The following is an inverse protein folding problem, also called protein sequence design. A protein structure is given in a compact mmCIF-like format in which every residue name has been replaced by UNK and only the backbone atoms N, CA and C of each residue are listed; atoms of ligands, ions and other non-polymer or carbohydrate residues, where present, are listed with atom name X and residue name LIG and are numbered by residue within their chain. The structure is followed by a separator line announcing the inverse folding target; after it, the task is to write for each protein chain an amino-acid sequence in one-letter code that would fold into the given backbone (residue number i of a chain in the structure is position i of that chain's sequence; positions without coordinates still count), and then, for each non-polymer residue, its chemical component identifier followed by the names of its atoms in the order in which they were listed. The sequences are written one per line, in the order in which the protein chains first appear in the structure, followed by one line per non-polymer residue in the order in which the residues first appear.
data_IF_618886308451
#
_entry.id   IF_618886308451
#
_cell.length_a   1.000
_cell.length_b   1.000
_cell.length_c   1.000
_cell.angle_alpha   90.00
_cell.angle_beta   90.00
_cell.angle_gamma   90.00
#
_symmetry.space_group_name_H-M   'P 1'
#
loop_
_entity.id
_entity.type
_entity.pdbx_description
1 polymer ?
#
# COMPACT_ATOMS: atom_id res chain seq x y z
N UNK A 1 36.00 -7.78 19.86
CA UNK A 1 35.26 -7.24 18.83
C UNK A 1 35.69 -6.19 17.85
N UNK A 2 36.84 -4.99 18.70
CA UNK A 2 37.54 -4.17 17.92
C UNK A 2 39.01 -4.98 16.90
N UNK A 3 39.35 -6.25 17.36
CA UNK A 3 40.60 -6.96 16.72
C UNK A 3 39.73 -7.93 15.36
N UNK A 4 38.79 -8.10 15.45
CA UNK A 4 38.14 -9.24 14.41
C UNK A 4 37.85 -8.60 13.60
N UNK A 5 37.17 -7.28 13.56
CA UNK A 5 36.91 -6.33 12.57
C UNK A 5 38.04 -5.83 11.90
N UNK A 6 39.06 -6.06 12.49
CA UNK A 6 40.57 -5.93 11.92
C UNK A 6 41.14 -6.17 11.01
N UNK A 7 40.79 -7.86 11.61
CA UNK A 7 41.44 -9.57 11.32
C UNK A 7 40.41 -9.07 9.71
N UNK A 8 39.07 -8.66 9.57
CA UNK A 8 38.02 -8.93 8.44
C UNK A 8 38.75 -7.90 7.49
N UNK A 9 39.07 -6.89 7.44
CA UNK A 9 39.73 -5.79 7.01
C UNK A 9 40.90 -6.01 6.34
N UNK A 10 41.68 -6.75 6.88
CA UNK A 10 43.16 -7.54 6.43
C UNK A 10 43.13 -8.56 5.10
N UNK A 11 41.98 -9.49 5.38
CA UNK A 11 41.09 -10.46 4.75
C UNK A 11 40.47 -9.92 3.33
N UNK A 12 39.65 -8.96 3.47
CA UNK A 12 38.82 -9.12 2.26
C UNK A 12 40.04 -7.68 1.57
N UNK A 13 41.27 -7.15 1.98
CA UNK A 13 41.69 -6.58 1.21
C UNK A 13 43.26 -7.18 0.15
N UNK A 14 43.02 -8.67 0.75
CA UNK A 14 43.68 -9.67 0.39
C UNK A 14 43.06 -10.46 -0.88
N UNK A 15 41.82 -10.24 -0.79
CA UNK A 15 40.94 -11.31 -1.23
C UNK A 15 40.05 -10.36 -2.37
N UNK A 16 40.14 -9.28 -3.12
CA UNK A 16 39.38 -8.31 -4.23
C UNK A 16 39.06 -9.02 -5.21
N UNK A 17 39.04 -10.18 -5.75
CA UNK A 17 39.08 -10.99 -6.78
C UNK A 17 38.48 -12.18 -6.40
N UNK A 18 39.15 -12.86 -5.27
CA UNK A 18 38.50 -14.48 -5.00
C UNK A 18 37.18 -14.27 -4.73
N UNK A 19 36.10 -14.59 -5.83
CA UNK A 19 34.79 -14.72 -5.84
C UNK A 19 34.67 -15.79 -4.69
N UNK A 20 35.28 -17.20 -4.26
CA UNK A 20 35.19 -18.26 -3.35
C UNK A 20 35.11 -17.95 -2.47
N UNK A 21 36.45 -17.18 -2.34
CA UNK A 21 36.78 -17.25 -0.61
C UNK A 21 35.60 -15.73 -0.06
N UNK A 22 35.51 -15.13 -0.71
CA UNK A 22 34.27 -13.83 -0.47
C UNK A 22 33.27 -14.38 -0.17
N UNK A 23 32.91 -15.92 -0.82
CA UNK A 23 31.67 -16.29 -0.37
C UNK A 23 31.52 -17.28 0.86
N UNK A 24 32.62 -17.87 0.80
CA UNK A 24 33.34 -18.90 2.06
C UNK A 24 33.28 -18.04 3.58
N UNK A 25 34.25 -17.39 3.51
CA UNK A 25 34.40 -16.81 4.58
C UNK A 25 33.20 -15.84 5.54
N UNK A 26 33.35 -15.74 6.87
CA UNK A 26 32.26 -15.48 7.34
C UNK A 26 32.30 -14.27 8.26
N UNK A 27 31.89 -13.04 8.24
CA UNK A 27 31.92 -11.63 8.93
C UNK A 27 32.07 -12.32 10.34
N UNK A 28 32.24 -11.33 11.45
CA UNK A 28 31.51 -11.33 12.63
C UNK A 28 30.28 -10.50 12.47
N UNK A 29 29.64 -10.51 13.62
CA UNK A 29 28.41 -10.40 14.29
C UNK A 29 27.58 -8.70 13.65
N UNK A 30 28.87 -8.05 14.12
CA UNK A 30 28.87 -6.66 13.60
C UNK A 30 29.79 -6.58 13.15
N UNK A 31 29.40 -5.30 12.14
CA UNK A 31 30.64 -4.69 11.38
C UNK A 31 30.91 -2.97 11.75
N UNK A 32 31.67 -2.85 12.01
CA UNK A 32 31.34 -0.98 12.01
C UNK A 32 32.11 -0.64 10.92
N UNK A 33 31.61 0.91 10.38
CA UNK A 33 32.14 2.00 9.32
C UNK A 33 33.01 2.91 10.19
N UNK A 34 33.94 3.45 9.30
CA UNK A 34 34.07 4.17 8.36
C UNK A 34 34.53 3.50 7.05
N UNK A 35 35.86 2.63 7.30
CA UNK A 35 36.60 2.31 6.21
C UNK A 35 35.44 1.76 4.78
N UNK A 36 34.73 0.63 5.27
CA UNK A 36 33.79 0.11 4.35
C UNK A 36 32.43 -0.11 4.69
N UNK A 37 31.90 -0.37 3.82
CA UNK A 37 29.99 -0.72 4.55
C UNK A 37 29.84 -1.32 5.17
N UNK A 38 29.13 -0.74 6.53
CA UNK A 38 29.15 -1.59 7.21
C UNK A 38 27.94 -2.06 7.71
N UNK A 39 27.68 -2.55 9.03
CA UNK A 39 26.10 -3.81 8.99
C UNK A 39 25.36 -2.68 9.82
N UNK A 40 25.71 -1.45 9.90
CA UNK A 40 24.77 -0.34 10.62
C UNK A 40 24.17 0.19 9.25
N UNK A 41 24.99 0.28 8.02
CA UNK A 41 24.89 1.27 6.75
C UNK A 41 23.83 0.21 5.99
N UNK A 42 23.79 -0.90 6.18
CA UNK A 42 22.99 -1.87 5.31
C UNK A 42 21.52 -1.66 6.28
N UNK A 43 21.39 -2.17 7.54
CA UNK A 43 20.25 -2.30 7.94
C UNK A 43 19.55 -0.49 8.16
N UNK A 44 20.24 0.46 8.33
CA UNK A 44 19.72 1.69 8.14
C UNK A 44 19.26 1.90 6.51
N UNK A 45 19.75 1.80 5.40
CA UNK A 45 19.44 2.08 3.96
C UNK A 45 18.47 0.46 4.02
N UNK A 46 18.49 -0.08 4.54
CA UNK A 46 16.90 -1.23 4.08
C UNK A 46 15.92 -0.35 4.69
N UNK A 47 15.89 -0.43 6.19
CA UNK A 47 15.28 0.12 6.95
C UNK A 47 14.21 1.59 6.97
N UNK A 48 14.85 2.23 6.34
CA UNK A 48 14.67 4.16 5.26
C UNK A 48 14.14 3.62 4.10
N UNK A 49 14.20 3.09 3.62
CA UNK A 49 14.07 2.42 2.39
C UNK A 49 12.77 1.69 2.65
N UNK A 50 12.29 0.74 3.52
CA UNK A 50 11.34 -0.34 3.22
C UNK A 50 10.25 0.83 4.06
N UNK A 51 10.45 1.92 4.97
CA UNK A 51 9.81 2.68 5.82
C UNK A 51 9.33 3.81 4.58
N UNK A 52 10.34 3.99 3.79
CA UNK A 52 9.65 5.35 2.56
C UNK A 52 9.05 4.89 1.88
N UNK A 53 9.34 3.13 1.11
CA UNK A 53 8.10 2.75 0.13
C UNK A 53 7.12 2.73 0.56
N UNK A 54 6.61 1.97 1.97
CA UNK A 54 5.52 1.58 2.71
C UNK A 54 4.65 3.20 3.28
N UNK A 55 4.93 3.69 3.49
CA UNK A 55 4.75 5.49 3.64
C UNK A 55 3.93 6.22 2.93
N UNK A 56 5.01 6.26 1.31
CA UNK A 56 4.60 6.32 0.13
C UNK A 56 3.38 5.67 -0.46
N UNK A 57 3.63 4.62 -0.07
CA UNK A 57 2.68 3.30 -1.42
C UNK A 57 1.42 3.18 -0.61
N UNK A 58 1.28 3.68 0.40
CA UNK A 58 -0.04 3.20 1.19
C UNK A 58 -0.98 4.29 1.36
N UNK A 59 -1.62 4.74 0.19
CA UNK A 59 -2.95 5.56 0.06
C UNK A 59 -4.05 5.18 1.13
N UNK A 60 -3.82 5.83 2.32
CA UNK A 60 -4.87 5.43 3.56
C UNK A 60 -6.39 6.53 2.66
N UNK A 61 -7.55 5.71 3.35
CA UNK A 61 -8.65 6.35 3.09
C UNK A 61 -8.98 7.87 3.68
N UNK A 62 -10.03 8.24 3.24
CA UNK A 62 -10.36 9.89 3.59
C UNK A 62 -10.82 9.62 5.67
N UNK A 63 -10.21 10.25 6.50
CA UNK A 63 -10.44 10.37 8.06
C UNK A 63 -12.23 9.98 7.98
N UNK A 64 -12.56 9.65 9.12
CA UNK A 64 -14.14 10.08 9.82
C UNK A 64 -14.09 11.91 10.14
N UNK A 65 -14.71 12.40 9.88
CA UNK A 65 -15.21 13.58 10.72
C UNK A 65 -14.88 13.29 11.92
N UNK A 66 -14.06 14.19 13.17
CA UNK A 66 -14.25 13.58 14.47
C UNK A 66 -12.89 12.73 15.13
N UNK A 67 -12.33 11.98 13.73
CA UNK A 67 -11.56 11.16 14.50
C UNK A 67 -10.09 11.22 15.30
N UNK A 68 -10.06 10.75 16.74
CA UNK A 68 -9.20 11.15 17.51
C UNK A 68 -7.32 10.93 16.48
N UNK A 69 -6.65 11.87 16.96
CA UNK A 69 -5.09 11.18 15.94
C UNK A 69 -4.68 10.27 16.18
N UNK A 70 -5.01 9.17 17.86
CA UNK A 70 -4.03 8.18 18.15
C UNK A 70 -5.27 6.85 17.08
N UNK A 71 -6.25 7.08 16.86
CA UNK A 71 -7.09 6.12 16.05
C UNK A 71 -6.51 6.15 14.57
N UNK A 72 -5.99 7.42 14.02
CA UNK A 72 -5.48 7.41 12.79
C UNK A 72 -3.78 6.90 12.57
N UNK A 73 -3.38 7.43 13.61
CA UNK A 73 -1.76 6.65 13.58
C UNK A 73 -1.57 5.54 13.99
N UNK A 74 -2.97 4.53 14.59
CA UNK A 74 -3.27 3.21 14.75
C UNK A 74 -3.87 2.75 13.22
N UNK A 75 -4.49 3.15 12.71
CA UNK A 75 -4.47 2.59 11.45
C UNK A 75 -3.42 3.06 10.30
N UNK A 76 -2.67 3.68 10.37
CA UNK A 76 -1.72 3.66 9.30
C UNK A 76 -0.58 2.70 9.78
N UNK A 77 -0.45 2.02 11.21
CA UNK A 77 0.56 1.58 11.97
C UNK A 77 0.21 0.05 11.04
N UNK A 78 -1.27 -0.36 11.58
CA UNK A 78 -1.58 -1.57 11.19
C UNK A 78 -1.44 -1.80 9.12
N UNK A 79 -2.01 -0.94 9.08
CA UNK A 79 -2.33 -1.17 6.86
C UNK A 79 -0.50 -1.02 6.90
N UNK A 80 0.43 -0.36 7.30
CA UNK A 80 2.08 -0.37 7.01
C UNK A 80 2.48 -1.79 7.91
N UNK A 81 2.09 -2.77 8.49
CA UNK A 81 2.20 -3.88 9.01
C UNK A 81 1.78 -4.90 8.11
N UNK A 82 0.52 -4.69 7.03
CA UNK A 82 -0.33 -5.56 6.09
C UNK A 82 0.44 -5.18 5.20
N UNK A 83 1.33 -3.63 4.75
CA UNK A 83 2.07 -4.41 3.46
C UNK A 83 3.45 -4.72 3.67
N UNK A 84 3.65 -4.65 4.68
CA UNK A 84 5.56 -5.02 4.88
C UNK A 84 4.82 -6.95 5.17
N UNK A 85 4.39 -7.30 5.82
CA UNK A 85 3.99 -8.95 5.37
C UNK A 85 3.17 -9.42 4.62
N UNK A 86 2.24 -8.36 3.96
CA UNK A 86 1.39 -9.38 3.07
C UNK A 86 1.22 -8.41 1.74
N UNK A 87 2.24 -7.83 1.33
CA UNK A 87 2.65 -6.60 0.22
C UNK A 87 0.99 -6.87 -0.80
N UNK A 88 1.33 -7.94 -1.91
CA UNK A 88 0.67 -8.48 -2.22
C UNK A 88 -1.15 -8.41 -2.24
N UNK A 89 -1.59 -8.44 -1.06
CA UNK A 89 -3.05 -8.58 -0.84
C UNK A 89 -3.76 -6.82 -0.57
N UNK A 90 -2.18 -6.05 -0.37
CA UNK A 90 -2.25 -4.18 -0.83
C UNK A 90 -2.54 -4.00 -1.81
N UNK A 91 -1.67 -5.03 -2.82
CA UNK A 91 -1.83 -4.53 -4.39
C UNK A 91 -3.39 -5.02 -5.21
N UNK A 92 -3.47 -6.34 -4.88
CA UNK A 92 -4.79 -6.22 -5.11
C UNK A 92 -5.65 -5.88 -5.10
N UNK A 93 -6.06 -5.28 -3.05
CA UNK A 93 -6.90 -3.94 -3.26
C UNK A 93 -6.54 -2.71 -3.66
N UNK A 94 -5.31 -2.54 -4.13
CA UNK A 94 -5.44 -0.88 -4.56
C UNK A 94 -5.87 -1.30 -6.35
N UNK A 95 -5.82 -2.64 -6.98
CA UNK A 95 -6.21 -2.99 -7.93
C UNK A 95 -7.93 -3.11 -8.05
N UNK A 96 -8.13 -3.44 -6.99
CA UNK A 96 -10.08 -3.67 -6.56
C UNK A 96 -10.35 -2.07 -6.87
N UNK A 97 -9.49 -1.41 -6.07
CA UNK A 97 -10.15 0.23 -5.56
C UNK A 97 -10.23 0.51 -7.34
N UNK A 98 -9.14 0.64 -7.98
CA UNK A 98 -8.75 1.15 -9.03
C UNK A 98 -9.85 0.94 -10.40
N UNK A 99 -10.57 -0.57 -10.14
CA UNK A 99 -11.48 -0.65 -11.12
C UNK A 99 -13.08 -0.37 -10.68
N UNK A 100 -13.04 -0.21 -9.41
CA UNK A 100 -14.18 0.62 -8.98
C UNK A 100 -14.47 2.00 -9.01
N UNK A 101 -13.65 2.53 -8.87
CA UNK A 101 -13.52 3.81 -8.81
C UNK A 101 -13.65 4.44 -10.57
N UNK A 102 -12.79 3.74 -11.72
CA UNK A 102 -12.89 3.95 -12.91
C UNK A 102 -14.48 3.47 -13.63
N UNK A 103 -15.14 2.52 -12.93
CA UNK A 103 -16.68 2.31 -13.01
C UNK A 103 -17.52 3.16 -12.70
N UNK A 104 -17.03 3.70 -11.36
CA UNK A 104 -18.24 4.92 -10.68
C UNK A 104 -17.64 6.32 -11.84
N UNK A 105 -16.24 6.81 -12.16
CA UNK A 105 -16.62 7.84 -12.77
C UNK A 105 -17.24 7.74 -13.92
N UNK A 106 -17.01 6.63 -14.91
CA UNK A 106 -18.23 6.39 -16.18
C UNK A 106 -19.39 6.61 -15.92
N UNK A 107 -19.86 6.02 -15.11
CA UNK A 107 -20.89 5.90 -14.59
C UNK A 107 -21.69 7.73 -14.33
N UNK A 108 -20.97 8.19 -13.81
CA UNK A 108 -21.08 9.47 -13.49
C UNK A 108 -21.17 10.25 -14.51
N UNK A 109 -19.81 10.18 -15.80
CA UNK A 109 -19.70 11.30 -16.58
C UNK A 109 -20.75 10.71 -17.62
N UNK A 110 -21.61 9.94 -17.63
CA UNK A 110 -22.68 9.22 -18.69
C UNK A 110 -23.98 9.77 -17.58
N UNK A 111 -24.50 9.78 -16.24
CA UNK A 111 -25.40 10.92 -16.36
C UNK A 111 -25.39 12.16 -16.29
N UNK A 112 -23.97 12.86 -16.37
CA UNK A 112 -23.59 14.24 -16.47
C UNK A 112 -24.25 14.52 -18.21
N UNK A 113 -23.95 13.15 -19.26
CA UNK A 113 -24.11 13.50 -20.35
C UNK A 113 -25.36 13.70 -20.43
N UNK A 114 -26.56 12.46 -19.57
CA UNK A 114 -27.43 12.77 -20.15
C UNK A 114 -28.40 13.34 -19.26
N UNK A 115 -27.95 14.21 -18.27
CA UNK A 115 -28.57 15.45 -17.78
C UNK A 115 -29.25 16.45 -18.85
N UNK A 116 -30.51 16.90 -18.72
CA UNK A 116 -30.81 17.84 -20.34
C UNK A 116 -30.19 19.28 -20.00
N UNK A 117 -29.58 19.57 -18.52
CA UNK A 117 -29.18 20.91 -17.92
C UNK A 117 -27.86 21.13 -17.99
N UNK A 118 -27.39 19.83 -18.62
CA UNK A 118 -25.34 20.33 -18.56
C UNK A 118 -25.36 20.66 -19.83
N UNK A 119 -25.95 20.68 -21.25
CA UNK A 119 -25.47 22.09 -22.71
C UNK A 119 -25.91 22.73 -22.31
N UNK A 120 -26.53 23.43 -21.09
CA UNK A 120 -26.38 25.08 -20.93
C UNK A 120 -25.41 25.51 -20.20
N UNK A 121 -24.84 24.65 -19.20
CA UNK A 121 -23.71 24.85 -18.23
C UNK A 121 -22.59 24.70 -18.90
N UNK A 122 -22.33 24.07 -20.08
CA UNK A 122 -21.29 23.65 -20.77
C UNK A 122 -21.16 24.58 -21.72
N UNK A 123 -21.82 26.18 -22.24
CA UNK A 123 -21.79 26.71 -23.04
C UNK A 123 -21.23 28.41 -21.56
N UNK A 124 -21.55 28.55 -20.78
CA UNK A 124 -21.52 29.51 -20.24
C UNK A 124 -19.96 29.52 -18.98
N UNK A 125 -19.02 28.68 -18.96
CA UNK A 125 -18.52 29.00 -17.99
C UNK A 125 -17.18 29.07 -19.17
N UNK A 126 -15.91 29.40 -18.85
CA UNK A 126 -14.48 29.29 -19.65
C UNK A 126 -13.74 29.08 -18.58
N UNK A 127 -13.75 28.61 -17.39
CA UNK A 127 -13.13 28.78 -16.33
C UNK A 127 -11.95 27.85 -16.53
N UNK A 128 -10.72 27.72 -15.67
CA UNK A 128 -9.96 26.64 -16.17
C UNK A 128 -10.00 25.98 -14.48
N UNK A 129 -11.27 25.90 -13.91
CA UNK A 129 -10.94 24.68 -12.99
C UNK A 129 -12.72 23.84 -13.09
N UNK A 130 -12.70 23.23 -14.22
CA UNK A 130 -13.28 22.45 -15.01
C UNK A 130 -13.42 21.22 -13.85
N UNK A 131 -14.61 21.26 -13.53
CA UNK A 131 -15.51 20.33 -12.83
C UNK A 131 -15.56 18.64 -13.71
N UNK A 132 -14.43 17.82 -13.22
CA UNK A 132 -14.50 16.69 -14.45
C UNK A 132 -14.23 15.52 -13.57
N UNK A 133 -15.79 14.51 -13.96
CA UNK A 133 -15.86 13.22 -13.65
C UNK A 133 -14.40 12.03 -13.51
N UNK A 134 -13.48 12.07 -13.40
CA UNK A 134 -12.55 11.60 -13.63
C UNK A 134 -11.79 10.54 -13.08
N UNK A 135 -10.87 9.88 -12.97
CA UNK A 135 -10.56 8.56 -11.84
C UNK A 135 -10.47 9.23 -10.78
N UNK A 136 -9.46 10.69 -10.51
CA UNK A 136 -9.23 10.59 -9.37
C UNK A 136 -11.01 11.23 -8.65
N UNK A 137 -11.95 11.69 -8.99
CA UNK A 137 -12.80 11.72 -8.59
C UNK A 137 -13.55 10.41 -8.34
N UNK A 138 -12.94 9.47 -9.38
CA UNK A 138 -13.62 8.60 -8.64
C UNK A 138 -13.21 7.29 -7.45
N UNK A 139 -11.92 7.87 -7.18
CA UNK A 139 -10.98 7.58 -6.01
C UNK A 139 -11.42 8.04 -4.85
N UNK A 140 -11.32 9.35 -5.01
CA UNK A 140 -12.26 10.17 -4.08
C UNK A 140 -13.72 9.61 -3.26
N UNK A 141 -14.57 9.48 -4.19
CA UNK A 141 -16.01 9.00 -4.06
C UNK A 141 -15.38 7.32 -3.11
N UNK A 142 -14.55 6.91 -3.73
CA UNK A 142 -14.23 5.16 -3.49
C UNK A 142 -13.52 5.14 -2.02
N UNK A 143 -12.96 6.62 -1.81
CA UNK A 143 -12.85 6.42 -0.63
C UNK A 143 -13.44 7.39 0.50
N UNK A 144 -14.51 7.61 0.41
CA UNK A 144 -15.58 8.63 1.23
C UNK A 144 -15.53 9.56 1.49
N UNK A 145 -14.76 10.69 0.11
CA UNK A 145 -15.24 11.70 0.18
C UNK A 145 -16.20 12.04 0.31
N UNK A 146 -17.17 11.96 0.15
CA UNK A 146 -18.53 12.49 0.45
C UNK A 146 -19.27 12.17 2.07
N UNK A 147 -19.62 13.38 2.52
CA UNK A 147 -20.38 12.87 3.72
C UNK A 147 -21.75 13.28 3.43
N UNK A 148 -23.30 13.04 4.05
CA UNK A 148 -24.39 14.24 3.72
C UNK A 148 -24.47 13.56 5.34
N UNK A 149 -24.79 15.59 5.56
CA UNK A 149 -25.44 15.85 6.48
C UNK A 149 -27.54 16.11 6.84
N UNK A 150 -27.64 14.71 7.24
CA UNK A 150 -29.25 14.69 7.41
C UNK A 150 -29.92 15.33 8.73
N UNK A 151 -31.00 16.05 8.46
CA UNK A 151 -31.50 16.86 9.53
C UNK A 151 -32.69 15.94 10.26
N UNK A 152 -32.04 15.09 11.10
CA UNK A 152 -33.42 14.46 11.96
C UNK A 152 -33.84 15.35 13.26
N UNK A 153 -34.60 16.16 13.29
CA UNK A 153 -34.90 16.94 14.75
C UNK A 153 -33.45 17.49 14.83
N UNK A 154 -33.32 17.46 16.31
CA UNK A 154 -32.50 17.97 17.03
C UNK A 154 -31.08 18.05 17.04
N UNK A 155 -30.66 16.86 16.05
CA UNK A 155 -29.38 15.77 16.37
C UNK A 155 -29.02 16.14 14.49
N UNK A 156 -28.27 16.81 14.32
CA UNK A 156 -27.30 16.31 12.71
C UNK A 156 -26.53 15.34 12.72
N UNK A 157 -26.90 14.11 11.98
CA UNK A 157 -26.49 13.14 12.02
C UNK A 157 -25.50 13.23 10.31
N UNK A 158 -24.01 13.64 10.28
CA UNK A 158 -23.66 13.30 9.06
C UNK A 158 -22.98 11.65 8.89
N UNK A 159 -23.53 11.22 7.49
CA UNK A 159 -23.25 10.04 7.43
C UNK A 159 -22.36 10.00 5.59
N UNK A 160 -21.11 8.99 5.87
CA UNK A 160 -20.56 8.67 4.44
C UNK A 160 -21.34 8.02 3.44
N UNK A 161 -21.65 8.71 2.23
CA UNK A 161 -21.99 8.67 1.46
C UNK A 161 -21.37 6.69 0.35
N UNK A 162 -22.30 6.02 0.13
CA UNK A 162 -21.50 5.08 -0.69
C UNK A 162 -21.64 5.00 -1.89
N UNK A 163 -20.62 4.51 -3.01
CA UNK A 163 -20.58 4.82 -4.30
C UNK A 163 -22.18 4.51 -5.15
N UNK A 164 -22.60 3.24 -4.45
CA UNK A 164 -24.12 3.22 -5.08
C UNK A 164 -24.88 3.95 -4.51
N UNK A 165 -24.85 5.14 -3.36
CA UNK A 165 -26.18 6.10 -2.69
C UNK A 165 -25.24 7.05 -3.57
N UNK A 166 -24.62 7.33 -4.23
CA UNK A 166 -23.91 8.72 -4.37
C UNK A 166 -24.36 8.14 -5.99
N UNK A 167 -24.37 7.39 -6.97
CA UNK A 167 -25.04 7.15 -8.40
C UNK A 167 -26.65 7.46 -7.53
N UNK A 168 -27.28 6.82 -7.22
CA UNK A 168 -28.95 7.03 -6.99
C UNK A 168 -29.10 8.58 -6.88
N UNK A 169 -28.53 9.58 -5.39
CA UNK A 169 -28.57 10.80 -5.55
C UNK A 169 -28.46 11.62 -6.94
N UNK A 170 -27.18 11.19 -7.53
CA UNK A 170 -26.99 11.72 -8.85
C UNK A 170 -27.70 11.76 -9.88
N UNK A 171 -28.36 10.53 -10.09
CA UNK A 171 -29.44 10.36 -10.45
C UNK A 171 -30.67 11.51 -10.84
N UNK A 172 -31.04 12.09 -9.66
CA UNK A 172 -31.86 12.96 -8.88
C UNK A 172 -31.36 14.60 -9.37
N UNK A 173 -30.47 14.83 -8.77
CA UNK A 173 -29.65 16.34 -9.10
C UNK A 173 -28.38 16.11 -8.90
N UNK A 174 -27.55 15.99 -10.15
CA UNK A 174 -25.89 16.42 -10.73
C UNK A 174 -25.10 17.11 -9.83
N UNK A 175 -25.60 18.11 -9.44
CA UNK A 175 -25.14 19.62 -9.45
C UNK A 175 -24.28 19.71 -7.92
N UNK A 176 -24.83 18.78 -6.89
CA UNK A 176 -23.99 19.15 -6.14
C UNK A 176 -22.77 18.34 -5.70
N UNK A 177 -22.82 17.53 -7.01
CA UNK A 177 -21.57 16.40 -6.92
C UNK A 177 -20.59 16.65 -7.61
N UNK A 178 -20.97 18.30 -8.43
CA UNK A 178 -19.52 18.86 -9.22
C UNK A 178 -18.63 19.68 -8.47
N UNK A 179 -17.59 18.91 -7.92
CA UNK A 179 -16.79 19.38 -6.87
C UNK A 179 -15.54 19.84 -8.09
N UNK A 180 -15.05 21.01 -8.28
CA UNK A 180 -13.59 21.48 -9.00
C UNK A 180 -12.48 20.40 -8.62
N UNK A 181 -11.66 20.41 -9.47
CA UNK A 181 -10.58 19.04 -9.51
C UNK A 181 -9.65 19.42 -8.38
N UNK A 182 -9.44 21.53 -8.37
CA UNK A 182 -8.66 21.65 -7.88
C UNK A 182 -9.00 21.33 -5.97
N UNK A 183 -9.78 21.46 -5.53
CA UNK A 183 -10.39 20.91 -4.29
C UNK A 183 -10.21 19.20 -3.86
N UNK A 184 -10.29 18.71 -5.11
CA UNK A 184 -9.92 17.20 -4.99
C UNK A 184 -8.36 17.16 -4.66
N UNK A 185 -7.34 17.87 -5.64
CA UNK A 185 -6.12 17.55 -5.67
C UNK A 185 -5.11 18.48 -4.67
N UNK A 186 -5.63 18.37 -3.29
CA UNK A 186 -4.32 18.53 -2.41
C UNK A 186 -3.15 18.25 -2.15
N UNK A 187 -2.34 18.17 -2.86
CA UNK A 187 -1.35 17.83 -3.02
C UNK A 187 -0.17 19.27 -2.88
N UNK A 188 0.41 18.72 -1.49
CA UNK A 188 1.51 20.14 -1.18
C UNK A 188 2.92 19.98 -1.74
N UNK A 189 3.73 21.05 -1.82
CA UNK A 189 5.24 21.12 -2.59
C UNK A 189 5.71 20.03 -1.60
N UNK A 190 5.19 19.95 -0.79
CA UNK A 190 6.51 19.03 0.48
C UNK A 190 6.11 17.57 0.07
N UNK A 191 4.94 17.33 -0.07
CA UNK A 191 4.39 15.44 -0.77
C UNK A 191 5.19 15.54 -2.03
N UNK A 192 5.37 16.07 -3.28
CA UNK A 192 6.35 15.98 -4.28
C UNK A 192 7.52 16.00 -4.31
N UNK A 193 8.35 16.60 -3.44
CA UNK A 193 9.31 16.46 -2.63
C UNK A 193 9.85 14.74 -1.68
N UNK A 194 8.97 15.16 -0.65
CA UNK A 194 9.36 13.53 -0.06
C UNK A 194 9.02 12.22 -1.33
N UNK A 195 8.12 12.61 -2.24
CA UNK A 195 8.25 11.28 -3.21
C UNK A 195 9.52 10.91 -3.60
N UNK A 196 10.24 12.59 -4.40
CA UNK A 196 11.25 13.00 -5.31
C UNK A 196 12.24 12.17 -4.65
N UNK A 197 12.42 12.31 -2.99
CA UNK A 197 13.36 11.87 -2.08
C UNK A 197 13.36 10.52 -2.06
N UNK A 198 12.37 9.71 -1.95
CA UNK A 198 11.97 8.00 -1.93
C UNK A 198 12.48 7.52 -2.95
N UNK A 199 12.18 8.51 -4.21
CA UNK A 199 12.76 7.70 -5.91
C UNK A 199 14.07 7.89 -5.61
N UNK A 200 14.64 8.45 -5.19
CA UNK A 200 16.13 8.99 -4.97
C UNK A 200 16.52 7.87 -4.30
N UNK A 201 16.05 7.59 -2.77
CA UNK A 201 16.59 5.96 -1.83
C UNK A 201 16.40 4.97 -2.52
N UNK A 202 15.23 5.11 -3.19
CA UNK A 202 14.94 3.44 -3.53
C UNK A 202 15.78 2.97 -4.65
N UNK A 203 15.76 4.27 -6.02
CA UNK A 203 17.08 3.73 -6.96
C UNK A 203 18.54 3.80 -6.55
N UNK A 204 19.19 4.48 -5.18
CA UNK A 204 20.26 4.53 -4.65
C UNK A 204 20.57 2.67 -4.37
N UNK A 205 19.55 2.54 -3.82
CA UNK A 205 19.35 0.56 -2.83
C UNK A 205 19.31 -0.19 -4.15
N UNK A 206 18.34 0.17 -5.00
CA UNK A 206 18.20 -1.37 -6.21
C UNK A 206 19.83 -0.50 -7.17
N UNK A 207 20.44 0.23 -7.23
CA UNK A 207 21.72 0.48 -8.05
C UNK A 207 22.16 -0.42 -7.10
N UNK A 208 22.98 -0.21 -6.29
CA UNK A 208 23.62 -1.33 -5.24
C UNK A 208 23.34 -2.56 -5.06
N UNK A 209 22.38 -2.93 -5.31
CA UNK A 209 22.17 -4.40 -5.26
C UNK A 209 22.50 -4.75 -6.53
N UNK A 210 21.73 -3.90 -7.92
CA UNK A 210 21.90 -4.59 -9.15
C UNK A 210 23.71 -4.89 -9.64
N UNK A 211 24.25 -3.98 -8.80
CA UNK A 211 25.35 -3.77 -8.97
C UNK A 211 26.56 -4.31 -8.10
N UNK A 212 26.01 -5.13 -7.17
CA UNK A 212 26.87 -6.18 -6.53
C UNK A 212 26.39 -7.86 -7.53
N UNK A 213 25.13 -7.85 -7.97
CA UNK A 213 25.42 -9.34 -8.45
C UNK A 213 25.68 -9.03 -9.18
N UNK A 214 26.06 -7.99 -10.28
CA UNK A 214 26.64 -8.09 -11.63
C UNK A 214 28.42 -8.50 -11.45
N UNK A 215 28.65 -7.84 -10.05
CA UNK A 215 30.34 -8.27 -10.03
C UNK A 215 30.19 -10.05 -9.30
N UNK A 216 28.99 -10.06 -8.89
CA UNK A 216 29.47 -11.41 -8.67
C UNK A 216 29.09 -12.00 -6.84
N UNK A 217 28.92 -10.74 -6.32
CA UNK A 217 28.72 -10.84 -4.90
C UNK A 217 27.83 -11.23 -3.94
N UNK A 218 27.54 -11.45 -2.74
CA UNK A 218 26.97 -11.93 -2.14
C UNK A 218 25.86 -10.63 -1.66
N UNK A 219 24.91 -10.95 -1.82
CA UNK A 219 23.61 -9.75 -1.20
C UNK A 219 23.14 -10.11 -0.13
N UNK A 220 23.23 -9.10 0.79
CA UNK A 220 21.82 -10.45 2.33
C UNK A 220 20.56 -10.65 1.82
N UNK A 221 20.15 -10.88 2.76
CA UNK A 221 18.84 -11.95 2.37
C UNK A 221 17.53 -9.97 2.60
N UNK A 222 18.02 -9.12 3.99
CA UNK A 222 17.70 -8.07 3.89
C UNK A 222 17.43 -7.08 3.37
N UNK A 223 18.65 -7.05 2.33
CA UNK A 223 19.07 -6.10 0.60
C UNK A 223 17.61 -7.06 -0.27
N UNK A 224 17.59 -8.14 -0.56
CA UNK A 224 16.83 -9.07 -1.28
C UNK A 224 14.87 -8.96 -1.12
N UNK A 225 15.23 -8.85 0.35
CA UNK A 225 13.84 -9.05 0.47
C UNK A 225 13.07 -7.31 0.51
N UNK A 226 14.12 -6.13 0.78
CA UNK A 226 13.66 -4.71 0.54
C UNK A 226 13.61 -4.59 -0.99
N UNK A 227 14.58 -4.97 -1.57
CA UNK A 227 14.17 -4.64 -3.05
C UNK A 227 12.91 -5.41 -4.03
N UNK A 228 12.56 -6.61 -3.43
CA UNK A 228 11.17 -7.19 -3.88
C UNK A 228 10.09 -6.12 -2.96
N UNK A 229 9.86 -5.53 -2.01
CA UNK A 229 9.09 -4.84 -1.25
C UNK A 229 8.93 -3.45 -2.02
N UNK A 230 10.35 -3.12 -2.23
CA UNK A 230 10.58 -2.18 -3.67
C UNK A 230 9.75 -1.96 -4.94
N UNK A 231 9.96 -3.08 -5.37
CA UNK A 231 8.80 -3.88 -6.75
C UNK A 231 7.16 -3.65 -6.20
N UNK A 232 6.88 -4.44 -5.31
CA UNK A 232 5.77 -4.29 -5.06
C UNK A 232 4.96 -2.62 -4.46
N UNK A 233 6.18 -1.71 -3.90
CA UNK A 233 5.61 -1.02 -3.24
C UNK A 233 5.35 0.33 -4.88
N UNK A 234 6.38 0.22 -6.07
CA UNK A 234 5.67 0.30 -7.48
C UNK A 234 5.21 -0.14 -8.28
N UNK A 235 4.19 -1.52 -7.97
CA UNK A 235 3.31 -1.60 -8.63
C UNK A 235 1.81 -1.33 -7.41
N UNK A 236 1.70 -1.45 -6.37
CA UNK A 236 1.04 -0.25 -5.90
C UNK A 236 0.85 0.99 -5.62
N UNK A 237 1.45 1.94 -6.06
CA UNK A 237 1.84 3.36 -6.46
C UNK A 237 1.17 3.32 -7.84
N UNK A 238 1.61 2.35 -8.96
CA UNK A 238 0.91 2.59 -10.14
C UNK A 238 -0.71 2.41 -10.34
N UNK A 239 -1.19 1.38 -9.44
CA UNK A 239 -2.52 1.56 -9.07
C UNK A 239 -3.73 2.75 -8.49
N UNK A 240 -2.22 3.77 -7.98
CA UNK A 240 -3.15 4.55 -6.97
C UNK A 240 -2.57 6.19 -7.35
N UNK A 241 -1.85 6.17 -8.47
CA UNK A 241 -1.06 7.36 -9.09
C UNK A 241 -2.15 8.48 -9.14
N UNK A 242 -3.49 8.39 -9.59
CA UNK A 242 -4.74 9.05 -9.15
C UNK A 242 -5.67 9.00 -8.07
N UNK A 243 -4.97 8.40 -7.03
CA UNK A 243 -5.86 8.54 -6.15
C UNK A 243 -5.02 9.36 -4.95
N UNK A 244 -5.67 10.72 -4.41
CA UNK A 244 -5.23 11.38 -3.63
C UNK A 244 -4.57 11.20 -2.83
N UNK A 245 -3.45 11.89 -2.42
CA UNK A 245 -2.92 11.37 -1.01
C UNK A 245 -2.97 12.53 0.17
N UNK A 246 -3.40 11.78 1.36
CA UNK A 246 -3.54 12.87 2.36
C UNK A 246 -4.93 14.18 2.33
N UNK A 247 -5.69 13.77 1.79
CA UNK A 247 -7.04 14.50 1.71
C UNK A 247 -7.66 13.73 3.65
N UNK A 248 -7.65 15.15 4.08
CA UNK A 248 -8.00 15.82 5.46
C UNK A 248 -9.66 15.81 5.85
N UNK A 249 -10.13 16.03 5.10
CA UNK A 249 -11.57 16.19 5.15
C UNK A 249 -12.48 15.46 4.06
N UNK A 250 -13.53 15.36 3.99
CA UNK A 250 -14.59 15.10 3.01
C UNK A 250 -15.40 15.72 2.70
N UNK A 251 -15.92 16.01 1.68
CA UNK A 251 -17.12 17.07 1.31
C UNK A 251 -18.13 16.67 1.89
N UNK A 252 -19.06 17.55 2.41
CA UNK A 252 -20.49 17.95 3.57
C UNK A 252 -21.47 18.06 2.52
N UNK A 253 -22.22 17.45 2.23
CA UNK A 253 -23.37 17.90 1.27
C UNK A 253 -24.97 17.73 2.00
N UNK A 254 -25.76 18.89 1.82
CA UNK A 254 -26.74 19.20 2.70
C UNK A 254 -27.79 18.07 1.97
N UNK A 255 -28.82 17.10 2.70
CA UNK A 255 -29.11 16.31 1.99
C UNK A 255 -30.42 17.04 1.33
N UNK A 256 -30.83 18.17 2.03
CA UNK A 256 -32.08 19.00 1.34
C UNK A 256 -31.80 20.12 -0.14
N UNK A 257 -30.39 19.74 -0.88
CA UNK A 257 -30.72 19.76 -1.97
C UNK A 257 -31.45 18.97 -2.87
N UNK A 258 -31.61 18.05 -2.32
CA UNK A 258 -32.15 16.90 -2.97
C UNK A 258 -33.71 16.78 -2.30
N UNK A 259 -33.77 16.89 -1.63
CA UNK A 259 -35.66 17.09 -1.00
C UNK A 259 -36.53 17.64 -2.20
N UNK A 260 -35.87 18.72 -2.61
CA UNK A 260 -36.58 19.41 -3.35
C UNK A 260 -37.14 19.54 -5.01
N UNK A 261 -35.73 18.85 -5.31
CA UNK A 261 -35.86 18.11 -6.79
C UNK A 261 -37.14 16.44 -7.04
N UNK A 262 -37.38 15.99 -5.94
CA UNK A 262 -38.52 14.96 -6.04
C UNK A 262 -39.72 15.64 -5.59
N UNK A 263 -40.09 17.34 -5.58
CA UNK A 263 -41.27 17.39 -5.11
C UNK A 263 -42.59 17.40 -5.57
N UNK A 264 -42.13 17.05 -7.07
CA UNK A 264 -43.03 17.11 -8.58
C UNK A 264 -44.06 16.02 -8.73
N UNK A 265 -44.10 15.21 -8.03
CA UNK A 265 -45.29 14.08 -7.56
C UNK A 265 -45.31 13.05 -6.10
N UNK A 266 -46.35 13.06 -5.58
CA UNK A 266 -46.66 12.87 -4.45
C UNK A 266 -46.33 13.70 -2.88
N UNK A 267 -47.58 13.65 -1.97
CA UNK A 267 -47.38 14.46 -1.21
C UNK A 267 -47.05 13.18 0.23
N UNK A 268 -46.54 13.56 0.90
CA UNK A 268 -46.06 12.30 2.08
C UNK A 268 -44.62 12.00 1.77
N UNK A 269 -43.73 12.83 2.46
CA UNK A 269 -42.34 11.77 2.80
C UNK A 269 -41.43 12.74 3.36
N UNK A 270 -42.11 12.31 5.05
CA UNK A 270 -41.26 12.62 6.16
C UNK A 270 -40.21 11.41 5.82
N UNK A 271 -38.62 11.75 6.19
CA UNK A 271 -37.90 10.63 5.93
C UNK A 271 -37.03 10.17 4.55
N UNK A 272 -35.37 9.97 4.58
CA UNK A 272 -35.10 9.76 3.61
C UNK A 272 -35.66 7.77 3.36
N UNK A 273 -36.26 7.56 2.36
CA UNK A 273 -36.93 6.45 1.72
C UNK A 273 -36.02 5.51 2.69
N UNK A 274 -36.72 4.16 3.30
CA UNK A 274 -36.31 3.33 4.07
C UNK A 274 -35.44 2.26 3.34
N UNK A 275 -35.49 2.57 2.13
CA UNK A 275 -34.76 1.54 1.16
C UNK A 275 -33.36 2.42 -0.06
N UNK A 276 -32.76 3.46 0.86
CA UNK A 276 -31.98 4.29 0.40
C UNK A 276 -31.31 3.96 2.11
N UNK A 277 -32.03 3.59 3.33
CA UNK A 277 -31.12 3.89 3.78
C UNK A 277 -29.76 2.44 4.34
N UNK A 278 -30.01 1.91 3.38
CA UNK A 278 -28.79 0.38 2.98
C UNK A 278 -27.88 0.98 2.19
N UNK A 279 -28.23 1.90 1.14
CA UNK A 279 -27.00 2.58 0.14
C UNK A 279 -26.48 3.69 1.24
N UNK A 280 -26.60 4.09 2.09
CA UNK A 280 -25.75 4.93 3.03
C UNK A 280 -24.70 3.27 3.24
N UNK A 281 -23.44 3.99 3.83
CA UNK A 281 -22.52 2.91 4.17
C UNK A 281 -23.04 3.11 5.43
N UNK A 282 -23.34 1.71 6.47
CA UNK A 282 -22.71 1.88 7.93
C UNK A 282 -22.03 1.87 8.38
N UNK A 283 -22.02 3.45 8.94
CA UNK A 283 -20.81 3.77 9.87
C UNK A 283 -19.65 3.35 9.58
N UNK A 284 -18.54 3.06 8.83
CA UNK A 284 -17.60 2.80 8.70
C UNK A 284 -17.67 1.46 7.70
N UNK A 285 -18.57 1.16 6.23
CA UNK A 285 -18.26 0.08 5.48
C UNK A 285 -17.82 0.61 4.13
N UNK A 286 -16.94 1.66 3.93
CA UNK A 286 -15.99 1.70 2.75
C UNK A 286 -14.40 1.68 3.63
N UNK A 287 -14.20 1.22 4.46
CA UNK A 287 -12.72 0.21 5.49
C UNK A 287 -13.20 1.24 6.98
N UNK A 288 -13.23 0.02 7.56
CA UNK A 288 -13.75 0.86 8.81
C UNK A 288 -12.42 1.39 9.51
N UNK A 289 -13.01 2.54 10.11
CA UNK A 289 -12.15 3.53 10.99
C UNK A 289 -12.54 2.78 12.44
N UNK A 290 -11.11 2.54 13.65
CA UNK A 290 -10.76 1.16 13.69
C UNK A 290 -10.41 1.26 14.69
N UNK A 291 -11.21 0.44 15.80
CA UNK A 291 -11.11 0.11 17.01
C UNK A 291 -9.99 -1.22 17.04
N UNK A 292 -9.14 -1.66 17.85
CA UNK A 292 -8.62 -2.96 17.99
C UNK A 292 -9.45 -4.33 17.76
N UNK A 293 -10.55 -4.10 18.26
CA UNK A 293 -11.72 -5.63 18.27
C UNK A 293 -12.12 -5.37 17.06
N UNK A 294 -12.19 -4.32 15.82
CA UNK A 294 -12.82 -4.42 15.19
C UNK A 294 -11.68 -4.77 13.68
N UNK A 295 -10.45 -4.96 14.18
CA UNK A 295 -9.23 -5.26 13.03
C UNK A 295 -9.26 -6.70 13.01
N UNK A 296 -9.74 -7.51 14.38
CA UNK A 296 -9.54 -8.71 14.03
C UNK A 296 -10.51 -9.46 13.48
N UNK A 297 -11.90 -8.93 13.58
CA UNK A 297 -12.98 -8.65 13.13
C UNK A 297 -13.05 -8.70 11.92
N UNK A 298 -12.08 -7.34 11.24
CA UNK A 298 -12.21 -6.90 10.12
C UNK A 298 -11.46 -7.65 9.32
N UNK A 299 -9.80 -7.84 9.60
CA UNK A 299 -9.08 -8.72 8.94
C UNK A 299 -9.63 -10.13 9.18
N UNK A 300 -10.68 -10.84 10.02
CA UNK A 300 -11.23 -11.77 9.82
C UNK A 300 -12.08 -11.83 8.87
N UNK A 301 -13.17 -10.68 8.59
CA UNK A 301 -13.82 -10.17 7.53
C UNK A 301 -13.01 -10.06 6.15
N UNK A 302 -11.94 -9.35 5.79
CA UNK A 302 -11.11 -9.43 4.87
C UNK A 302 -10.73 -10.58 4.60
N UNK A 303 -11.05 -11.82 5.25
CA UNK A 303 -10.14 -13.13 5.24
C UNK A 303 -11.55 -13.93 4.96
N UNK A 304 -12.87 -13.30 5.01
CA UNK A 304 -14.15 -13.92 4.98
C UNK A 304 -14.52 -13.44 3.83
N UNK A 305 -14.38 -11.88 3.34
CA UNK A 305 -14.62 -11.11 1.74
C UNK A 305 -13.86 -11.52 1.41
N UNK A 306 -12.74 -12.56 1.25
CA UNK A 306 -11.42 -13.48 0.68
C UNK A 306 -12.82 -14.05 -0.67
N UNK A 307 -13.62 -14.70 -0.18
CA UNK A 307 -14.28 -15.55 -1.52
C UNK A 307 -15.07 -14.14 -2.34
N UNK A 308 -15.54 -12.88 -2.25
CA UNK A 308 -15.78 -12.48 -3.44
C UNK A 308 -14.45 -11.27 -4.04
N UNK A 309 -13.82 -11.26 -3.62
CA UNK A 309 -12.39 -10.51 -4.18
C UNK A 309 -11.26 -11.77 -4.66
N UNK A 310 -11.08 -12.96 -4.21
CA UNK A 310 -10.58 -13.91 -4.70
C UNK A 310 -11.23 -14.48 -5.83
N UNK A 311 -12.50 -14.65 -5.80
CA UNK A 311 -13.34 -15.31 -7.08
C UNK A 311 -12.77 -14.59 -8.16
N UNK A 312 -12.58 -12.82 -8.54
CA UNK A 312 -12.37 -12.18 -9.38
C UNK A 312 -10.97 -11.76 -9.84
N UNK A 313 -10.19 -11.57 -8.34
CA UNK A 313 -8.59 -11.75 -8.64
C UNK A 313 -8.02 -12.93 -8.20
N UNK A 314 -8.50 -13.91 -7.83
CA UNK A 314 -7.57 -14.83 -7.19
C UNK A 314 -6.30 -15.78 -8.13
N UNK A 315 -6.76 -15.11 -9.42
CA UNK A 315 -5.46 -15.86 -10.38
C UNK A 315 -4.13 -14.96 -10.26
N UNK A 316 -4.62 -13.57 -10.17
CA UNK A 316 -3.73 -12.45 -9.69
C UNK A 316 -2.95 -12.41 -8.15
N UNK A 317 -3.72 -12.80 -7.78
CA UNK A 317 -3.01 -12.99 -6.20
C UNK A 317 -2.47 -14.12 -6.00
N UNK A 318 -2.28 -14.97 -7.00
CA UNK A 318 -1.95 -16.51 -7.04
C UNK A 318 -0.33 -16.28 -7.51
N UNK A 319 -0.33 -15.41 -8.83
CA UNK A 319 0.78 -14.96 -9.71
C UNK A 319 1.76 -13.84 -9.15
N UNK A 320 1.01 -13.21 -7.71
CA UNK A 320 1.77 -12.09 -7.58
C UNK A 320 2.42 -13.14 -5.98
N UNK A 321 1.75 -14.10 -5.43
CA UNK A 321 2.37 -15.07 -4.12
C UNK A 321 3.50 -15.99 -4.86
N UNK A 322 2.92 -16.14 -6.32
CA UNK A 322 3.78 -16.97 -7.28
C UNK A 322 5.41 -16.13 -7.09
N UNK A 323 5.05 -14.77 -7.51
CA UNK A 323 6.71 -14.52 -8.43
C UNK A 323 7.76 -13.68 -6.28
N UNK A 324 6.07 -12.82 -5.32
CA UNK A 324 7.39 -12.89 -4.44
C UNK A 324 7.60 -14.28 -3.43
N UNK A 325 6.85 -15.35 -3.54
CA UNK A 325 7.94 -16.36 -3.33
C UNK A 325 9.30 -16.62 -4.50
N UNK A 326 9.17 -16.99 -5.40
CA UNK A 326 9.85 -16.93 -6.66
C UNK A 326 11.17 -16.38 -6.16
N UNK A 327 11.12 -15.04 -5.84
CA UNK A 327 12.37 -14.04 -5.24
C UNK A 327 13.17 -14.72 -3.87
N UNK A 328 12.39 -14.93 -3.23
CA UNK A 328 12.90 -15.83 -1.70
C UNK A 328 13.64 -17.19 -2.11
N UNK A 329 13.10 -17.88 -3.19
CA UNK A 329 13.35 -19.02 -3.70
C UNK A 329 14.84 -19.02 -4.91
N UNK A 330 15.25 -17.58 -5.34
CA UNK A 330 16.45 -17.34 -5.24
C UNK A 330 17.59 -17.04 -4.98
N UNK A 331 17.19 -17.06 -3.52
CA UNK A 331 18.39 -17.52 -2.69
C UNK A 331 18.29 -18.76 -2.08
N UNK A 332 17.89 -20.07 -2.29
CA UNK A 332 17.69 -21.36 -2.26
C UNK A 332 19.25 -21.77 -1.59
N UNK A 333 20.02 -21.29 -2.35
CA UNK A 333 21.39 -21.83 -2.06
C UNK A 333 22.20 -20.57 -1.15
N UNK A 334 21.60 -19.49 -0.48
CA UNK A 334 22.17 -18.77 0.95
C UNK A 334 22.63 -19.87 1.89
N UNK A 335 23.92 -19.50 2.49
CA UNK A 335 24.28 -19.76 3.66
C UNK A 335 23.49 -19.74 4.81
N UNK A 336 22.71 -20.49 6.02
CA UNK A 336 22.09 -19.81 6.89
C UNK A 336 23.32 -20.44 8.39
N UNK A 337 22.99 -19.52 9.16
CA UNK A 337 23.61 -19.64 10.18
C UNK A 337 23.87 -21.26 10.60
N UNK A 338 22.30 -21.94 10.73
CA UNK A 338 22.01 -23.78 11.11
C UNK A 338 20.94 -23.98 10.06
N UNK A 339 20.96 -25.18 9.92
CA UNK A 339 20.54 -26.28 9.41
C UNK A 339 18.79 -26.29 9.29
N UNK A 340 18.50 -25.66 10.34
CA UNK A 340 17.06 -25.09 10.88
C UNK A 340 16.54 -24.12 10.27
N UNK A 341 17.17 -23.27 10.05
CA UNK A 341 17.02 -21.67 9.49
C UNK A 341 16.89 -21.78 8.04
N UNK A 342 17.74 -22.46 7.61
CA UNK A 342 18.02 -22.90 5.95
C UNK A 342 16.86 -24.29 5.89
N UNK A 343 16.12 -24.53 6.44
CA UNK A 343 14.96 -25.77 6.24
C UNK A 343 13.15 -24.54 6.58
N UNK A 344 13.54 -23.83 7.39
CA UNK A 344 12.41 -23.24 7.82
C UNK A 344 12.64 -21.88 6.17
N UNK A 345 13.61 -21.47 6.10
CA UNK A 345 13.06 -20.29 5.15
C UNK A 345 12.59 -20.81 3.90
N UNK A 346 13.22 -22.16 3.46
CA UNK A 346 12.85 -22.86 2.07
C UNK A 346 11.38 -23.44 2.19
N UNK A 347 11.01 -23.81 3.24
CA UNK A 347 9.29 -24.32 3.59
C UNK A 347 8.71 -22.89 3.73
N UNK A 348 9.07 -21.92 4.44
CA UNK A 348 8.51 -20.51 4.25
C UNK A 348 8.33 -19.46 2.62
N UNK A 349 9.22 -20.48 2.02
CA UNK A 349 9.37 -19.55 1.03
C UNK A 349 8.33 -20.30 -0.23
N UNK A 350 8.42 -21.51 -0.21
CA UNK A 350 7.08 -22.43 -0.71
C UNK A 350 5.90 -22.71 -0.35
N UNK A 351 5.75 -22.69 1.13
CA UNK A 351 4.52 -22.94 1.26
C UNK A 351 3.12 -22.36 1.25
N UNK A 352 3.45 -20.89 1.04
CA UNK A 352 2.68 -19.72 0.61
C UNK A 352 2.16 -19.88 -0.78
N UNK A 353 2.88 -20.74 -1.99
CA UNK A 353 2.61 -20.70 -3.19
C UNK A 353 1.93 -21.80 -3.50
N UNK A 354 1.88 -22.78 -2.52
CA UNK A 354 1.27 -24.30 -2.21
C UNK A 354 -0.68 -23.50 -1.34
N UNK A 355 -0.66 -22.83 -0.94
CA UNK A 355 -1.42 -22.28 -0.03
C UNK A 355 -2.41 -21.56 -0.81
N UNK A 356 -2.01 -20.67 -2.03
CA UNK A 356 -3.16 -19.60 -2.99
C UNK A 356 -3.48 -21.05 -3.85
N UNK A 357 -3.08 -22.59 -4.42
CA UNK A 357 -3.51 -23.21 -5.06
C UNK A 357 -4.56 -23.72 -4.54
N UNK A 358 -4.63 -24.04 -3.11
CA UNK A 358 -5.97 -24.97 -3.05
C UNK A 358 -7.09 -24.28 -2.84
N UNK A 359 -7.30 -23.41 -3.58
CA UNK A 359 -8.72 -22.71 -3.49
C UNK A 359 -9.64 -23.50 -2.63
N UNK A 360 -10.26 -22.98 -1.57
CA UNK A 360 -11.26 -23.53 -0.25
C UNK A 360 -9.83 -23.84 0.67
N UNK A 361 -10.67 -23.66 1.86
CA UNK A 361 -9.77 -24.26 3.17
C UNK A 361 -9.54 -23.65 4.21
N UNK A 362 -10.14 -23.43 5.38
CA UNK A 362 -9.73 -23.33 6.57
C UNK A 362 -8.61 -22.15 7.38
N UNK A 363 -9.01 -21.34 7.87
CA UNK A 363 -8.16 -20.30 8.86
C UNK A 363 -7.15 -20.77 9.32
N UNK A 364 -7.05 -22.20 9.59
CA UNK A 364 -5.40 -23.08 9.69
C UNK A 364 -4.54 -22.41 8.78
N UNK A 365 -5.33 -22.57 7.57
CA UNK A 365 -4.04 -22.56 6.32
C UNK A 365 -3.57 -20.53 6.48
N UNK A 366 -4.63 -19.83 6.31
CA UNK A 366 -4.09 -18.84 6.75
C UNK A 366 -3.27 -18.00 7.86
N UNK A 367 -3.50 -19.24 9.06
CA UNK A 367 -2.80 -18.58 9.90
C UNK A 367 -0.93 -19.36 9.59
N UNK A 368 -1.03 -20.67 8.73
CA UNK A 368 0.14 -20.85 8.62
C UNK A 368 1.07 -19.85 7.34
N UNK A 369 -0.13 -19.17 5.88
CA UNK A 369 0.79 -18.40 5.81
C UNK A 369 1.10 -16.77 6.20
N UNK A 370 0.21 -16.54 7.51
CA UNK A 370 0.74 -15.28 8.22
C UNK A 370 2.12 -15.74 8.81
N UNK A 371 2.15 -16.74 9.39
CA UNK A 371 3.89 -17.22 10.56
C UNK A 371 4.63 -17.62 9.60
N UNK A 372 4.55 -18.00 7.89
CA UNK A 372 5.49 -17.86 6.91
C UNK A 372 6.55 -16.36 6.54
N UNK A 373 5.36 -15.22 6.63
CA UNK A 373 4.91 -14.46 6.24
C UNK A 373 6.45 -13.75 7.26
N UNK A 374 6.02 -13.57 8.73
CA UNK A 374 6.47 -13.24 9.85
C UNK A 374 8.27 -13.96 9.50
N UNK A 375 8.35 -15.13 9.80
CA UNK A 375 9.56 -15.50 9.45
C UNK A 375 9.88 -15.16 8.52
N UNK A 376 9.88 -14.88 7.20
CA UNK A 376 10.77 -14.26 6.06
C UNK A 376 11.18 -13.49 6.93
N UNK A 377 10.72 -12.34 7.33
CA UNK A 377 11.06 -11.01 7.40
C UNK A 377 12.06 -10.89 9.07
N UNK A 378 11.33 -11.65 9.46
CA UNK A 378 12.31 -12.26 10.86
C UNK A 378 13.79 -12.27 10.55
N UNK A 379 13.92 -13.30 9.85
CA UNK A 379 15.21 -14.44 9.28
C UNK A 379 15.59 -13.04 8.56
N UNK A 380 15.00 -12.33 7.68
CA UNK A 380 15.62 -11.21 6.82
C UNK A 380 17.00 -10.39 7.42
N UNK A 381 15.80 -9.92 8.75
CA UNK A 381 16.86 -9.05 10.21
C UNK A 381 18.02 -10.02 10.95
N UNK A 382 17.51 -11.22 11.39
CA UNK A 382 18.61 -12.21 12.23
C UNK A 382 19.91 -12.60 11.80
N UNK A 383 19.49 -12.84 9.67
CA UNK A 383 20.58 -13.49 9.17
C UNK A 383 21.52 -13.17 9.09
N UNK A 384 21.96 -11.18 9.22
CA UNK A 384 22.56 -10.30 9.21
C UNK A 384 24.11 -11.03 9.93
N UNK A 385 23.31 -11.60 11.07
CA UNK A 385 24.49 -11.69 11.95
C UNK A 385 25.62 -12.83 12.05
N UNK A 386 25.63 -13.32 10.73
CA UNK A 386 26.22 -14.49 9.63
C UNK A 386 25.75 -14.21 8.61
N UNK A 387 27.06 -13.82 7.75
CA UNK A 387 26.92 -13.08 6.16
C UNK A 387 27.95 -13.28 5.96
N UNK A 388 28.46 -13.50 4.68
CA UNK A 388 29.68 -13.87 4.03
C UNK A 388 30.61 -11.77 3.81
N UNK A 389 31.88 -11.97 4.60
CA UNK A 389 32.43 -11.13 4.02
C UNK A 389 32.29 -10.21 2.97
N UNK A 390 32.15 -10.93 1.76
CA UNK A 390 32.12 -9.83 0.68
C UNK A 390 30.34 -9.32 0.33
N UNK A 391 30.19 -9.32 1.82
CA UNK A 391 28.97 -7.87 1.83
C UNK A 391 29.32 -6.82 1.99
N UNK A 392 29.92 -6.91 2.65
CA UNK A 392 30.86 -5.64 2.66
C UNK A 392 32.06 -4.84 1.73
N UNK A 393 32.78 -6.00 0.95
CA UNK A 393 32.43 -5.41 -0.39
C UNK A 393 32.28 -4.31 -0.88
N UNK A 394 32.72 -3.47 -1.64
CA UNK A 394 31.83 -2.14 -2.82
C UNK A 394 33.12 -1.83 -3.57
N UNK A 395 32.20 -1.96 -4.75
CA UNK A 395 33.36 -1.44 -5.40
C UNK A 395 33.51 -0.22 -5.89
N UNK A 396 35.01 0.51 -5.86
CA UNK A 396 35.14 2.01 -5.59
C UNK A 396 34.26 2.65 -6.21
N UNK A 397 33.55 2.95 -7.74
CA UNK A 397 33.03 3.54 -8.12
C UNK A 397 31.67 3.48 -7.41
N UNK A 398 30.70 2.96 -6.51
CA UNK A 398 29.48 3.10 -6.12
C UNK A 398 30.18 4.25 -4.57
N UNK A 399 31.42 4.31 -4.27
CA UNK A 399 31.60 5.01 -3.38
C UNK A 399 31.72 6.56 -3.69
N UNK A 400 32.13 6.44 -4.58
CA UNK A 400 32.40 8.14 -5.51
C UNK A 400 30.89 8.90 -5.40
N UNK A 401 29.32 8.13 -5.27
CA UNK A 401 28.34 8.78 -5.44
C UNK A 401 27.96 8.80 -4.10
N UNK A 402 27.56 10.20 -3.73
CA UNK A 402 27.27 10.65 -2.41
C UNK A 402 25.77 9.35 -1.48
N UNK A 403 26.00 9.02 -0.55
CA UNK A 403 24.82 8.21 0.04
C UNK A 403 23.91 9.41 0.39
N UNK A 404 22.29 9.27 0.19
CA UNK A 404 21.68 9.60 0.58
C UNK A 404 20.94 9.70 2.04
#
# INVERSE_FOLDING_TARGET
MADDTTAMYAELERLPNDLPALYATRAPAWVSAPNMRGTSSILYSCLLTLFACIYTALHLNVPKSGSSFASLLFTKVVWSLVALFAPELVIVYALSQYFKARKLAKAMRKLQRDDPKAATRADADPDPDKCTFDLKYGFFVAMGGFELATADGLDERIRTLSPKGLLKLAAVNIAPFMIPSSRIEDQSKADTLQKALVLLQVGWVMLQCIARKAYGLPITLLELHTMMHVVCAVAMYAFWLQKSHNLRSAEVLDYNHFKTSTRKDDNEIENVPMDMQKDFCPRGSNLPDVGAKKIFSGLAELIADEDKYVENFGVLFLLLSLAYGGVHLSAWNFEFPTATESLLWKISGDLPVLTGIFRAIDKAIVLVFVVCRLYIVVEAFVSLRSVPIGVYWTPSWIQMIPHV
#
